data_IF_469062058464
#
_entry.id   IF_469062058464
#
_cell.length_a   1.000
_cell.length_b   1.000
_cell.length_c   1.000
_cell.angle_alpha   90.00
_cell.angle_beta   90.00
_cell.angle_gamma   90.00
#
_symmetry.space_group_name_H-M   'P 1'
#
loop_
_entity.id
_entity.type
_entity.pdbx_description
1 polymer ?
#
# COMPACT_ATOMS: atom_id res chain seq x y z
N UNK A 1 -16.20 19.01 21.66
CA UNK A 1 -16.38 17.00 21.91
C UNK A 1 -15.66 16.18 20.63
N UNK A 2 -14.59 16.08 20.73
CA UNK A 2 -14.42 14.67 19.81
C UNK A 2 -15.61 13.44 20.19
N UNK A 3 -15.92 12.65 19.03
CA UNK A 3 -17.14 11.91 19.55
C UNK A 3 -16.19 10.66 20.07
N UNK A 4 -16.53 9.70 21.28
CA UNK A 4 -16.26 8.83 21.55
C UNK A 4 -15.94 7.53 20.49
N UNK A 5 -16.49 8.06 19.23
CA UNK A 5 -16.40 7.17 17.99
C UNK A 5 -14.93 7.61 17.90
N UNK A 6 -14.41 8.62 17.72
CA UNK A 6 -13.16 8.87 17.15
C UNK A 6 -11.71 8.87 18.05
N UNK A 7 -12.13 8.88 19.32
CA UNK A 7 -11.38 8.44 20.53
C UNK A 7 -11.23 7.13 20.68
N UNK A 8 -12.05 5.90 20.11
CA UNK A 8 -12.07 4.64 19.95
C UNK A 8 -11.06 4.07 19.10
N UNK A 9 -11.37 4.74 17.69
CA UNK A 9 -10.37 4.70 16.90
C UNK A 9 -9.17 5.30 16.90
N UNK A 10 -8.46 6.05 17.61
CA UNK A 10 -7.31 6.03 17.65
C UNK A 10 -6.14 5.54 18.61
N UNK A 11 -6.83 4.92 19.74
CA UNK A 11 -6.30 3.66 20.79
C UNK A 11 -6.14 3.22 20.52
N UNK A 12 -6.07 2.12 19.41
CA UNK A 12 -5.40 0.80 18.90
C UNK A 12 -4.35 0.66 18.13
N UNK A 13 -3.56 1.74 17.82
CA UNK A 13 -2.42 1.70 17.20
C UNK A 13 -0.85 1.63 17.76
N UNK A 14 -0.48 0.77 17.73
CA UNK A 14 0.79 -0.03 18.11
C UNK A 14 1.80 1.13 17.56
N UNK A 15 2.95 1.05 18.59
CA UNK A 15 4.32 2.04 17.08
C UNK A 15 5.69 0.84 17.54
N UNK A 16 6.41 0.98 16.83
CA UNK A 16 7.86 0.73 16.78
C UNK A 16 8.21 1.77 16.12
N UNK A 17 9.85 1.80 16.20
CA UNK A 17 11.04 2.80 15.60
C UNK A 17 11.88 1.75 14.69
N UNK A 18 12.51 2.38 14.01
CA UNK A 18 12.94 2.18 12.76
C UNK A 18 13.83 3.06 11.85
N UNK A 19 15.13 2.69 11.77
CA UNK A 19 16.07 4.22 11.65
C UNK A 19 15.48 5.15 11.88
N UNK A 20 15.34 5.59 13.22
CA UNK A 20 14.90 6.68 13.90
C UNK A 20 13.32 7.37 13.44
N UNK A 21 12.63 6.93 12.71
CA UNK A 21 11.06 6.99 11.97
C UNK A 21 10.55 6.10 12.96
N UNK A 22 9.37 6.83 13.46
CA UNK A 22 8.24 5.93 13.98
C UNK A 22 7.01 5.37 13.60
N UNK A 23 6.99 4.40 13.54
CA UNK A 23 6.13 3.64 12.66
C UNK A 23 5.04 3.06 13.35
N UNK A 24 3.67 3.68 13.31
CA UNK A 24 2.23 3.18 13.59
C UNK A 24 1.47 1.92 13.00
N UNK A 25 1.09 0.85 13.73
CA UNK A 25 0.17 0.14 12.81
C UNK A 25 -0.70 -0.58 14.16
N UNK A 26 -1.47 -1.04 13.41
CA UNK A 26 -2.84 -1.83 13.81
C UNK A 26 -2.66 -3.37 13.79
N UNK A 27 -2.86 -4.03 15.01
CA UNK A 27 -2.38 -5.22 15.39
C UNK A 27 -3.62 -6.24 15.14
N UNK A 28 -4.81 -6.92 14.85
CA UNK A 28 -5.88 -7.27 14.87
C UNK A 28 -6.10 -8.83 14.77
N UNK A 29 -6.88 -9.53 14.89
CA UNK A 29 -6.93 -11.01 14.98
C UNK A 29 -5.71 -12.08 15.17
N UNK A 30 -6.10 -13.11 15.15
CA UNK A 30 -5.15 -14.44 15.53
C UNK A 30 -4.87 -15.25 13.85
N UNK A 31 -4.16 -16.46 13.94
CA UNK A 31 -3.72 -16.96 13.01
C UNK A 31 -2.33 -16.50 12.24
N UNK A 32 -2.61 -16.91 10.94
CA UNK A 32 -1.35 -16.78 10.11
C UNK A 32 -1.44 -15.25 9.68
N UNK A 33 -0.07 -14.50 9.86
CA UNK A 33 -0.30 -13.23 9.61
C UNK A 33 -0.04 -12.49 8.21
N UNK A 34 -0.55 -11.42 7.65
CA UNK A 34 -1.15 -10.41 6.25
C UNK A 34 -0.44 -9.44 7.43
N UNK A 35 0.29 -8.47 6.28
CA UNK A 35 0.83 -7.14 6.28
C UNK A 35 0.03 -6.84 5.33
N UNK A 36 -0.67 -5.51 5.50
CA UNK A 36 -1.01 -4.53 4.94
C UNK A 36 -0.84 -3.43 4.42
N UNK A 37 -0.31 -2.72 3.32
CA UNK A 37 0.60 -1.50 2.83
C UNK A 37 -0.53 -0.97 2.55
N UNK A 38 -0.46 0.27 2.50
CA UNK A 38 -1.62 1.17 2.10
C UNK A 38 -0.99 2.39 1.23
N UNK A 39 -1.73 2.78 0.15
CA UNK A 39 -1.76 3.82 -1.02
C UNK A 39 -1.03 5.07 -0.41
N UNK A 40 -0.38 5.58 -1.81
CA UNK A 40 -0.07 7.23 -1.12
C UNK A 40 -1.23 7.64 -0.75
N UNK A 41 -0.91 8.62 0.27
CA UNK A 41 -2.08 9.81 0.69
C UNK A 41 -3.20 9.26 1.47
N UNK A 42 -2.80 7.78 1.59
CA UNK A 42 -4.16 7.36 2.28
C UNK A 42 -3.50 6.62 3.83
N UNK A 43 -4.02 6.15 4.47
CA UNK A 43 -3.89 5.18 5.84
C UNK A 43 -4.32 4.35 6.34
N UNK A 44 -3.70 3.25 6.81
CA UNK A 44 -4.50 1.68 7.69
C UNK A 44 -5.56 2.33 7.49
N UNK A 45 -6.53 3.21 8.07
CA UNK A 45 -7.70 3.30 8.44
C UNK A 45 -8.59 3.35 7.51
N UNK A 46 -8.03 4.34 5.98
CA UNK A 46 -8.12 4.61 5.08
C UNK A 46 -8.66 3.25 4.02
N UNK A 47 -7.25 3.00 3.41
CA UNK A 47 -7.26 1.65 2.79
C UNK A 47 -7.70 0.61 3.59
N UNK A 48 -7.62 -0.06 4.76
CA UNK A 48 -8.43 -1.60 4.97
C UNK A 48 -9.65 -1.63 6.25
N UNK A 49 -9.55 -0.25 6.80
CA UNK A 49 -10.67 -0.68 7.76
C UNK A 49 -11.99 -0.06 7.20
N UNK A 50 -11.78 1.09 6.73
CA UNK A 50 -13.31 1.58 6.11
C UNK A 50 -13.61 0.41 5.12
N UNK A 51 -12.77 0.24 4.14
CA UNK A 51 -13.49 -0.55 2.98
C UNK A 51 -13.58 -2.05 3.72
N UNK A 52 -13.65 -2.36 4.77
CA UNK A 52 -13.66 -3.48 5.21
C UNK A 52 -12.71 -4.94 5.24
N UNK A 53 -11.24 -4.63 5.03
CA UNK A 53 -10.74 -5.23 4.96
C UNK A 53 -9.85 -6.29 5.84
N UNK A 54 -9.90 -6.08 7.30
CA UNK A 54 -9.52 -5.90 8.61
C UNK A 54 -10.60 -6.89 8.87
N UNK A 55 -11.99 -6.81 8.82
CA UNK A 55 -12.93 -7.66 9.22
C UNK A 55 -13.18 -8.80 8.27
N UNK A 56 -12.67 -8.40 6.96
CA UNK A 56 -12.58 -9.60 5.83
C UNK A 56 -12.05 -10.86 6.33
N UNK A 57 -10.07 -10.42 6.48
CA UNK A 57 -9.46 -10.74 6.84
C UNK A 57 -9.25 -11.84 8.45
N UNK A 58 -9.69 -10.97 9.21
CA UNK A 58 -9.86 -11.72 10.74
C UNK A 58 -10.94 -12.59 10.31
N UNK A 59 -11.71 -12.58 9.92
CA UNK A 59 -13.22 -13.26 10.05
C UNK A 59 -12.72 -14.63 8.94
N UNK A 60 -11.74 -14.44 8.11
CA UNK A 60 -11.20 -15.69 7.73
C UNK A 60 -9.92 -16.42 8.49
N UNK A 61 -9.94 -15.79 9.13
CA UNK A 61 -8.45 -16.15 10.56
C UNK A 61 -7.53 -16.02 10.18
N UNK A 62 -7.27 -14.98 10.30
CA UNK A 62 -5.96 -14.41 9.66
C UNK A 62 -5.30 -13.21 10.66
N UNK A 63 -4.61 -13.19 11.18
CA UNK A 63 -4.02 -12.07 11.89
C UNK A 63 -3.27 -10.79 11.56
N UNK A 64 -4.24 -9.48 11.63
CA UNK A 64 -3.98 -8.63 10.40
C UNK A 64 -3.28 -7.87 10.78
N UNK A 65 -2.29 -7.18 10.32
CA UNK A 65 -0.99 -6.08 10.90
C UNK A 65 -1.26 -5.20 9.82
N UNK A 66 -1.98 -3.95 9.72
CA UNK A 66 -1.94 -2.74 8.92
C UNK A 66 -1.09 -1.89 9.36
N UNK A 67 0.08 -1.22 8.85
CA UNK A 67 0.88 -0.30 8.96
C UNK A 67 0.44 1.06 8.22
N UNK A 68 0.45 1.92 9.15
CA UNK A 68 0.84 3.62 8.67
C UNK A 68 2.13 3.83 8.22
N UNK A 69 2.24 4.27 6.77
CA UNK A 69 3.72 4.09 5.79
C UNK A 69 4.23 5.48 6.21
N UNK A 70 5.74 5.31 6.46
CA UNK A 70 6.11 6.42 6.90
C UNK A 70 5.40 8.04 6.18
N UNK A 71 5.33 9.20 6.89
CA UNK A 71 4.55 10.47 6.15
C UNK A 71 2.88 10.38 5.95
N UNK A 72 2.89 9.03 6.77
CA UNK A 72 1.64 8.86 6.62
C UNK A 72 0.53 8.82 7.97
N UNK A 73 -0.67 8.84 8.00
CA UNK A 73 -1.64 8.84 9.09
C UNK A 73 -1.10 9.26 10.59
N UNK A 74 -0.44 7.99 11.49
CA UNK A 74 -0.08 8.39 12.79
C UNK A 74 1.33 8.49 12.92
N UNK A 75 1.83 7.97 11.93
CA UNK A 75 3.43 7.77 11.81
C UNK A 75 4.68 8.89 11.25
N UNK A 76 5.35 8.82 11.81
CA UNK A 76 6.55 10.32 11.74
C UNK A 76 6.39 10.71 10.14
N UNK A 77 6.75 11.91 10.11
CA UNK A 77 6.26 13.57 9.26
C UNK A 77 7.80 13.04 8.58
N UNK A 78 8.30 13.10 7.37
CA UNK A 78 9.62 13.66 6.80
C UNK A 78 9.39 14.24 5.37
N UNK A 79 10.33 15.45 5.64
CA UNK A 79 10.26 16.54 4.56
C UNK A 79 10.99 16.06 3.84
N UNK A 80 12.45 15.08 3.92
CA UNK A 80 13.45 15.08 2.89
C UNK A 80 12.45 13.91 1.55
N UNK A 81 12.07 14.29 0.23
CA UNK A 81 12.35 12.95 -0.91
C UNK A 81 12.83 11.03 -0.50
N UNK A 82 14.23 11.86 -0.46
CA UNK A 82 15.02 10.89 -0.01
C UNK A 82 14.50 9.51 0.94
N UNK A 83 14.03 10.03 1.99
CA UNK A 83 13.14 9.25 3.35
C UNK A 83 12.58 8.17 2.65
N UNK A 84 11.67 8.78 1.14
CA UNK A 84 10.43 7.60 0.77
C UNK A 84 10.75 7.12 -0.49
N UNK A 85 12.36 6.34 -0.35
CA UNK A 85 12.70 5.62 -1.07
C UNK A 85 11.66 4.10 -1.08
N UNK A 86 11.33 3.25 -2.36
CA UNK A 86 10.48 2.61 -1.90
C UNK A 86 11.37 1.02 -1.29
N UNK A 87 12.97 1.03 -1.41
CA UNK A 87 13.77 0.29 -0.89
C UNK A 87 13.93 0.19 0.58
N UNK A 88 13.74 1.68 1.17
CA UNK A 88 13.90 2.33 2.46
C UNK A 88 12.23 1.55 3.71
N UNK A 89 11.31 2.23 2.71
CA UNK A 89 10.13 1.47 2.80
C UNK A 89 10.09 0.10 3.03
N UNK A 90 10.15 -0.81 2.16
CA UNK A 90 10.50 -2.30 2.42
C UNK A 90 11.15 -2.77 3.36
N UNK A 91 12.22 -1.71 4.03
CA UNK A 91 12.95 -1.82 5.48
C UNK A 91 11.98 -2.15 6.93
N UNK A 92 11.09 -0.67 6.86
CA UNK A 92 10.02 -0.64 7.47
C UNK A 92 9.15 -1.89 7.64
N UNK A 93 8.81 -2.48 6.50
CA UNK A 93 7.99 -3.65 6.72
C UNK A 93 9.11 -4.93 7.20
N UNK A 94 10.32 -4.99 6.97
CA UNK A 94 11.27 -6.14 7.52
C UNK A 94 11.30 -5.62 9.47
N UNK A 95 12.01 -4.70 9.36
CA UNK A 95 11.53 -4.14 10.91
C UNK A 95 10.33 -4.71 11.95
N UNK A 96 9.25 -4.31 10.95
CA UNK A 96 7.81 -4.31 11.56
C UNK A 96 7.44 -6.06 11.89
N UNK A 97 7.99 -7.10 11.27
CA UNK A 97 7.92 -8.46 11.16
C UNK A 97 9.12 -8.52 12.16
N UNK A 98 10.12 -8.02 12.31
CA UNK A 98 11.62 -8.17 13.38
C UNK A 98 10.86 -7.86 14.60
N UNK A 99 9.85 -6.95 14.94
CA UNK A 99 9.09 -5.78 15.93
C UNK A 99 8.11 -7.10 16.52
N UNK A 100 7.58 -7.62 15.66
CA UNK A 100 6.50 -8.46 16.23
C UNK A 100 6.72 -10.10 15.99
N UNK A 101 8.26 -10.28 16.33
CA UNK A 101 8.67 -11.56 16.39
C UNK A 101 8.14 -12.44 15.42
N UNK A 102 7.81 -12.12 13.97
CA UNK A 102 7.51 -12.97 13.25
C UNK A 102 8.70 -13.63 11.81
N UNK A 103 9.03 -14.68 11.68
CA UNK A 103 9.42 -15.09 10.85
C UNK A 103 9.23 -14.88 9.62
N UNK A 104 8.29 -14.79 8.76
CA UNK A 104 7.24 -14.39 7.64
C UNK A 104 6.38 -14.48 7.16
N UNK A 105 5.78 -13.54 7.02
CA UNK A 105 4.13 -12.91 6.91
C UNK A 105 3.63 -13.31 5.08
N UNK A 106 2.26 -13.24 4.90
CA UNK A 106 1.84 -12.54 3.76
C UNK A 106 1.95 -11.25 3.44
N UNK A 107 1.83 -10.70 2.44
CA UNK A 107 2.45 -8.91 2.49
C UNK A 107 1.34 -8.22 1.11
N UNK A 108 0.30 -7.42 1.47
CA UNK A 108 -0.69 -6.71 0.32
C UNK A 108 -0.61 -5.93 0.52
N UNK A 109 0.00 -5.18 -0.49
CA UNK A 109 -0.06 -3.62 -0.78
C UNK A 109 -1.57 -3.34 -2.07
N UNK A 110 -1.42 -1.64 -1.57
CA UNK A 110 -1.94 -1.14 -3.26
C UNK A 110 -1.83 -0.17 -3.25
N UNK A 111 -1.53 0.35 -5.05
CA UNK A 111 -0.87 1.21 -5.55
C UNK A 111 0.60 1.07 -4.90
N UNK A 112 0.94 3.06 -4.14
CA UNK A 112 2.19 2.86 -3.56
C UNK A 112 2.52 1.92 -2.96
N UNK A 113 1.76 0.91 -2.10
CA UNK A 113 1.85 -0.21 -0.97
C UNK A 113 2.00 -1.26 -1.63
N UNK A 114 1.70 -1.53 -2.66
CA UNK A 114 2.26 -2.76 -3.61
C UNK A 114 3.38 -2.87 -4.79
N UNK A 115 3.80 -1.19 -4.71
CA UNK A 115 5.19 -0.92 -4.79
C UNK A 115 6.11 -1.65 -4.13
N UNK A 116 6.09 -0.67 -2.66
CA UNK A 116 6.56 -1.32 -1.68
C UNK A 116 6.61 -2.72 -1.35
N UNK A 117 5.59 -3.21 -1.39
CA UNK A 117 5.85 -4.75 -1.37
C UNK A 117 6.35 -5.60 -2.54
N UNK A 118 6.50 -4.53 -3.68
CA UNK A 118 7.30 -5.58 -4.84
C UNK A 118 8.69 -5.45 -4.30
N UNK A 119 9.12 -4.07 -3.81
CA UNK A 119 10.44 -4.43 -3.58
C UNK A 119 11.16 -4.86 -2.63
N UNK A 120 9.85 -5.33 -0.75
CA UNK A 120 10.26 -6.25 0.02
C UNK A 120 10.26 -7.58 -0.29
N UNK A 121 9.48 -8.01 -1.56
CA UNK A 121 9.40 -9.53 -2.09
C UNK A 121 10.78 -9.30 -2.89
N UNK A 122 11.31 -9.08 -3.26
CA UNK A 122 12.68 -8.52 -4.32
C UNK A 122 14.04 -9.22 -3.23
N UNK A 123 14.05 -7.71 -1.78
CA UNK A 123 14.97 -7.65 -1.26
C UNK A 123 14.92 -8.55 0.36
N UNK A 124 14.22 -9.36 0.61
CA UNK A 124 13.59 -10.08 1.69
C UNK A 124 12.64 -11.32 1.57
N UNK A 125 13.35 -12.49 0.42
CA UNK A 125 12.38 -13.29 -0.08
C UNK A 125 12.15 -14.41 0.77
N UNK A 126 12.82 -14.48 2.15
CA UNK A 126 12.82 -15.27 2.70
C UNK A 126 11.77 -15.04 4.11
N UNK A 127 11.09 -13.75 4.23
CA UNK A 127 10.10 -12.80 5.04
C UNK A 127 8.83 -12.96 4.34
N UNK A 128 9.26 -13.61 3.20
CA UNK A 128 7.43 -13.27 2.79
C UNK A 128 7.05 -14.56 2.32
N UNK A 129 5.42 -15.19 2.57
CA UNK A 129 5.35 -16.31 2.19
C UNK A 129 4.32 -16.11 0.73
N UNK A 130 3.45 -15.03 0.71
CA UNK A 130 2.85 -14.72 -0.77
C UNK A 130 2.83 -13.22 -0.66
N UNK A 131 2.37 -12.39 -2.11
CA UNK A 131 2.14 -11.54 -2.33
C UNK A 131 0.95 -11.01 -3.00
N UNK A 132 -0.06 -10.06 -2.42
CA UNK A 132 -0.71 -9.07 -3.51
C UNK A 132 -0.22 -7.64 -3.91
N UNK A 133 -0.49 -7.83 -4.77
CA UNK A 133 -0.12 -6.13 -5.84
C UNK A 133 -1.28 -5.48 -5.73
N UNK A 134 -2.12 -4.84 -5.37
CA UNK A 134 -3.25 -4.50 -5.49
C UNK A 134 -3.11 -2.98 -6.20
N UNK A 135 -3.69 -2.81 -7.77
CA UNK A 135 -3.63 -1.45 -8.18
C UNK A 135 -2.66 -0.82 -8.84
N UNK A 136 -1.57 -2.15 -9.24
CA UNK A 136 -0.41 -2.21 -9.79
C UNK A 136 0.52 -3.47 -10.25
N UNK A 137 -0.05 -2.71 -11.53
CA UNK A 137 0.40 -4.11 -13.00
C UNK A 137 1.82 -3.35 -13.50
N UNK A 138 1.81 -3.61 -14.73
CA UNK A 138 3.14 -3.19 -15.82
C UNK A 138 4.09 -1.76 -15.74
N UNK A 139 2.92 -0.59 -14.77
CA UNK A 139 3.45 0.04 -14.47
C UNK A 139 4.89 -0.21 -13.42
N UNK A 140 4.88 -0.97 -12.73
CA UNK A 140 5.79 -1.56 -11.44
C UNK A 140 7.38 -1.27 -12.26
N UNK A 141 7.25 -1.35 -13.54
CA UNK A 141 8.29 -1.63 -14.34
C UNK A 141 8.38 -0.57 -15.34
N UNK A 142 7.50 -0.34 -16.04
CA UNK A 142 7.66 0.88 -16.99
C UNK A 142 7.40 2.39 -16.80
N UNK A 143 7.85 2.38 -15.34
CA UNK A 143 7.76 4.11 -14.64
C UNK A 143 6.61 5.11 -14.76
N UNK A 144 5.57 4.34 -15.17
CA UNK A 144 4.14 5.48 -15.49
C UNK A 144 3.32 5.24 -13.97
N UNK A 145 3.22 6.39 -13.63
CA UNK A 145 2.10 6.17 -12.11
C UNK A 145 1.46 7.27 -11.56
N UNK A 146 1.15 8.10 -10.61
CA UNK A 146 1.13 9.52 -9.97
C UNK A 146 1.69 10.43 -10.67
N UNK A 147 1.39 10.99 -11.38
CA UNK A 147 2.61 12.75 -11.83
C UNK A 147 2.87 13.12 -10.73
N UNK A 148 3.89 13.81 -11.30
CA UNK A 148 5.16 14.54 -9.78
C UNK A 148 4.02 15.97 -9.75
N UNK A 149 3.27 16.30 -10.23
CA UNK A 149 2.38 17.50 -10.71
C UNK A 149 1.22 17.57 -8.80
N UNK A 150 1.26 16.32 -8.78
CA UNK A 150 0.87 16.22 -7.51
C UNK A 150 1.18 16.41 -6.26
N UNK A 151 3.05 16.45 -6.02
CA UNK A 151 3.31 17.47 -5.46
C UNK A 151 3.47 18.55 -5.40
N UNK A 152 3.44 19.52 -6.45
CA UNK A 152 2.84 20.84 -6.66
C UNK A 152 1.45 21.41 -6.03
N UNK A 153 0.29 20.62 -6.56
CA UNK A 153 -0.70 20.86 -6.21
C UNK A 153 -1.02 20.77 -4.35
N UNK A 154 0.46 19.87 -3.48
CA UNK A 154 -0.34 19.89 -2.68
C UNK A 154 0.51 20.75 -1.82
N UNK A 155 1.57 21.51 -2.22
CA UNK A 155 2.36 22.46 -2.14
C UNK A 155 1.80 24.14 -2.51
N UNK A 156 0.17 23.93 -3.43
CA UNK A 156 0.06 24.82 -3.61
C UNK A 156 -0.95 25.74 -2.04
N UNK A 157 -0.93 27.07 -2.33
CA UNK A 157 -1.67 27.79 -1.39
C UNK A 157 -2.57 27.64 -0.94
N UNK A 158 -3.99 27.25 -1.55
CA UNK A 158 -5.10 26.46 -1.63
C UNK A 158 -5.52 25.16 -2.98
N UNK A 159 -6.74 25.15 -2.26
CA UNK A 159 -7.30 23.56 -3.27
C UNK A 159 -7.67 24.47 -4.38
N UNK A 160 -8.15 26.06 -4.71
CA UNK A 160 -8.65 26.81 -5.34
C UNK A 160 -7.36 27.41 -6.69
N UNK A 161 -6.38 26.94 -6.08
CA UNK A 161 -5.19 27.10 -6.79
C UNK A 161 -4.56 26.62 -8.03
N UNK A 162 -5.38 25.07 -7.66
CA UNK A 162 -4.98 23.87 -8.27
C UNK A 162 -5.58 23.72 -9.21
N UNK A 163 -5.20 23.83 -10.55
CA UNK A 163 -5.50 23.77 -11.83
C UNK A 163 -5.61 22.30 -12.98
N UNK A 164 -4.28 21.69 -12.21
CA UNK A 164 -4.10 19.98 -12.71
C UNK A 164 -5.58 19.23 -11.69
N UNK A 165 -6.38 18.72 -12.57
CA UNK A 165 -7.55 17.41 -11.96
C UNK A 165 -6.73 16.31 -10.96
N UNK A 166 -6.43 15.62 -11.44
CA UNK A 166 -5.42 15.06 -10.68
C UNK A 166 -4.82 15.10 -9.52
N UNK A 167 -3.85 16.44 -9.79
CA UNK A 167 -3.78 17.13 -8.24
C UNK A 167 -4.64 17.61 -7.24
N UNK A 168 -5.37 18.47 -8.02
CA UNK A 168 -6.95 18.68 -7.40
C UNK A 168 -7.44 17.64 -6.58
N UNK A 169 -7.58 16.70 -7.26
CA UNK A 169 -8.04 14.86 -6.57
C UNK A 169 -7.50 15.00 -4.76
N UNK A 170 -6.18 14.41 -5.28
CA UNK A 170 -5.37 13.82 -4.40
C UNK A 170 -5.02 15.41 -2.85
N UNK A 171 -5.11 16.39 -3.46
CA UNK A 171 -4.88 17.90 -2.48
C UNK A 171 -6.26 17.82 -1.91
N UNK A 172 -7.35 17.27 -2.35
CA UNK A 172 -9.13 17.61 -1.69
C UNK A 172 -8.88 16.37 -1.03
N UNK A 173 -8.16 15.44 -1.30
CA UNK A 173 -8.73 13.77 -0.50
C UNK A 173 -7.34 13.80 0.72
N UNK A 174 -6.13 14.70 0.37
CA UNK A 174 -5.27 15.12 1.31
C UNK A 174 -5.90 15.82 2.45
N UNK A 175 -6.43 16.75 2.60
CA UNK A 175 -7.14 17.88 3.22
C UNK A 175 -8.07 16.89 3.80
N UNK A 176 -8.87 16.17 3.03
CA UNK A 176 -10.29 15.70 3.92
C UNK A 176 -9.54 14.29 4.83
N UNK A 177 -8.62 14.00 4.80
CA UNK A 177 -8.19 12.90 5.87
C UNK A 177 -7.16 13.51 6.76
N UNK A 178 -7.20 14.95 6.45
CA UNK A 178 -6.09 15.70 7.43
C UNK A 178 -4.78 15.14 7.28
N UNK A 179 -4.03 14.49 6.49
CA UNK A 179 -2.75 14.63 5.90
C UNK A 179 -1.65 15.58 6.38
N UNK A 180 -0.47 15.58 6.55
CA UNK A 180 0.67 16.62 6.32
C UNK A 180 1.02 16.57 4.92
N UNK A 181 0.71 17.70 3.70
CA UNK A 181 0.87 17.93 2.87
C UNK A 181 2.18 18.34 2.58
N UNK A 182 3.22 18.80 2.91
CA UNK A 182 4.72 18.83 2.81
C UNK A 182 4.97 17.85 2.88
N UNK A 183 4.81 15.96 4.00
CA UNK A 183 5.44 15.53 3.94
C UNK A 183 4.57 14.35 2.57
N UNK A 184 3.54 14.46 2.21
CA UNK A 184 3.10 14.24 1.17
C UNK A 184 3.91 14.36 -0.24
N UNK A 185 3.94 15.71 -0.03
CA UNK A 185 4.98 16.39 -1.66
C UNK A 185 6.35 15.67 -1.51
N UNK A 186 6.90 15.57 -0.42
CA UNK A 186 7.86 15.01 -0.27
C UNK A 186 8.12 13.34 -0.70
N UNK A 187 7.38 12.67 -0.37
CA UNK A 187 6.85 11.11 -0.53
C UNK A 187 6.85 11.31 -2.31
N UNK A 188 5.69 12.02 -2.82
CA UNK A 188 5.25 11.57 -4.12
C UNK A 188 6.74 12.21 -4.71
N UNK A 189 7.72 12.52 -4.60
CA UNK A 189 8.85 12.75 -5.17
C UNK A 189 9.74 11.78 -5.15
N UNK A 190 9.82 11.04 -3.99
CA UNK A 190 10.79 9.90 -3.19
C UNK A 190 10.32 8.75 -4.00
N UNK A 191 9.17 8.22 -3.93
CA UNK A 191 8.77 7.11 -4.09
C UNK A 191 8.19 6.25 -5.34
N UNK A 192 8.68 6.93 -6.39
CA UNK A 192 8.92 6.53 -7.92
C UNK A 192 9.45 5.19 -8.45
N UNK A 193 10.37 4.84 -7.50
CA UNK A 193 11.18 3.71 -8.17
C UNK A 193 10.50 2.49 -8.63
N UNK A 194 11.26 2.32 -9.80
CA UNK A 194 10.55 1.05 -10.57
C UNK A 194 11.88 0.17 -10.50
N UNK A 195 11.05 -1.66 -10.88
CA UNK A 195 11.84 -2.91 -11.05
C UNK A 195 12.25 -2.98 -12.07
N UNK A 196 13.02 -3.39 -12.35
CA UNK A 196 13.77 -3.97 -14.10
C UNK A 196 12.51 -5.15 -14.45
N UNK A 197 12.85 -5.38 -15.61
CA UNK A 197 11.71 -6.49 -15.75
C UNK A 197 12.86 -8.25 -15.00
N UNK A 198 14.21 -7.59 -15.04
CA UNK A 198 14.97 -8.86 -14.36
C UNK A 198 14.93 -8.89 -13.50
N UNK A 199 15.04 -8.00 -12.54
CA UNK A 199 15.15 -8.16 -11.01
C UNK A 199 13.12 -8.63 -10.74
N UNK A 200 12.29 -8.23 -11.47
CA UNK A 200 10.39 -8.70 -11.41
C UNK A 200 10.81 -10.23 -11.72
N UNK A 201 11.50 -10.69 -12.08
CA UNK A 201 12.00 -12.41 -12.25
C UNK A 201 12.26 -13.19 -11.23
N UNK A 202 12.82 -12.39 -10.52
CA UNK A 202 13.77 -12.83 -8.87
C UNK A 202 12.76 -13.03 -8.17
N UNK A 203 11.25 -12.49 -8.24
CA UNK A 203 10.24 -12.71 -7.40
C UNK A 203 9.73 -13.90 -7.17
N UNK A 204 9.96 -14.96 -6.23
CA UNK A 204 9.97 -16.29 -6.03
C UNK A 204 8.54 -16.69 -5.52
N UNK A 205 8.40 -15.70 -4.68
CA UNK A 205 7.03 -16.22 -4.04
C UNK A 205 5.77 -15.97 -4.81
N UNK A 206 4.62 -16.57 -4.83
CA UNK A 206 3.29 -16.30 -5.12
C UNK A 206 3.01 -15.24 -5.15
N UNK A 207 2.51 -14.56 -6.40
CA UNK A 207 1.90 -13.35 -6.33
C UNK A 207 0.54 -13.01 -6.89
N UNK A 208 0.08 -12.72 -6.19
CA UNK A 208 -1.64 -11.46 -7.19
C UNK A 208 -1.34 -10.74 -7.38
N UNK A 209 -1.39 -10.09 -8.72
CA UNK A 209 -1.84 -8.98 -9.06
C UNK A 209 -3.28 -8.21 -9.66
N UNK A 210 -4.16 -7.57 -8.87
CA UNK A 210 -5.24 -7.34 -8.95
C UNK A 210 -5.25 -5.77 -9.29
N UNK A 211 -5.73 -5.56 -10.77
CA UNK A 211 -6.55 -4.48 -11.05
C UNK A 211 -7.53 -3.93 -11.69
N UNK A 212 -8.51 -2.60 -11.54
CA UNK A 212 -9.25 -2.53 -12.06
C UNK A 212 -9.39 -2.42 -13.27
N UNK A 213 -10.16 -3.44 -13.74
CA UNK A 213 -10.73 -2.94 -15.69
C UNK A 213 -10.38 -1.44 -16.12
N UNK A 214 -10.95 -0.65 -14.97
CA UNK A 214 -10.64 0.97 -15.79
C UNK A 214 -9.91 1.77 -15.05
N UNK A 215 -9.26 1.02 -14.50
CA UNK A 215 -7.85 1.73 -13.86
C UNK A 215 -6.35 1.87 -14.90
N UNK A 216 -6.39 3.33 -15.31
CA UNK A 216 -5.68 3.34 -15.77
C UNK A 216 -3.98 4.17 -15.37
N UNK A 217 -4.18 4.26 -14.07
CA UNK A 217 -2.27 4.23 -13.15
C UNK A 217 -1.55 3.29 -13.11
N UNK A 218 -2.79 1.58 -13.26
CA UNK A 218 -1.73 0.83 -12.71
C UNK A 218 -1.19 0.20 -13.73
N UNK A 219 -1.57 0.17 -15.01
CA UNK A 219 -1.22 -0.76 -16.33
C UNK A 219 -1.57 -2.40 -15.90
N UNK A 220 -1.19 -2.99 -16.85
CA UNK A 220 -1.59 -4.07 -17.56
C UNK A 220 -1.36 -5.67 -16.39
N UNK A 221 -2.63 -6.28 -15.46
CA UNK A 221 -2.28 -6.93 -14.28
C UNK A 221 -1.13 -8.30 -15.26
N UNK A 222 -2.00 -8.57 -16.23
CA UNK A 222 -1.57 -9.89 -16.99
C UNK A 222 0.62 -9.56 -17.58
N UNK A 223 0.34 -8.56 -17.96
CA UNK A 223 1.61 -8.51 -18.47
C UNK A 223 3.14 -8.20 -17.46
N UNK A 224 2.47 -7.54 -16.08
CA UNK A 224 3.03 -7.80 -14.88
C UNK A 224 3.53 -9.53 -14.76
N UNK A 225 2.22 -10.25 -14.32
CA UNK A 225 2.41 -11.66 -13.98
C UNK A 225 2.88 -12.78 -14.95
N UNK A 226 2.49 -12.20 -16.33
CA UNK A 226 3.72 -13.01 -16.94
C UNK A 226 4.98 -12.90 -17.00
N UNK A 227 5.43 -11.80 -16.33
CA UNK A 227 6.69 -11.59 -15.52
C UNK A 227 7.32 -12.67 -14.63
N UNK A 228 6.52 -12.52 -13.78
CA UNK A 228 7.18 -13.70 -12.65
C UNK A 228 6.69 -15.07 -12.49
N UNK A 229 7.67 -15.68 -11.92
CA UNK A 229 7.61 -17.09 -11.61
C UNK A 229 6.38 -18.00 -11.23
N UNK A 230 5.48 -17.25 -10.23
CA UNK A 230 4.57 -18.01 -9.94
C UNK A 230 3.36 -16.25 -10.36
N UNK A 231 3.32 -16.05 -11.00
CA UNK A 231 2.23 -14.40 -10.86
C UNK A 231 1.16 -14.95 -11.74
N UNK A 232 -0.02 -14.42 -11.03
CA UNK A 232 -1.09 -14.57 -10.99
C UNK A 232 -2.12 -13.08 -11.75
N UNK A 233 -2.71 -13.11 -12.52
CA UNK A 233 -3.47 -11.66 -12.93
C UNK A 233 -4.66 -11.91 -11.95
N UNK A 234 -5.69 -11.12 -11.97
CA UNK A 234 -7.02 -10.66 -11.83
C UNK A 234 -7.17 -9.59 -12.36
N UNK A 235 -8.09 -9.58 -13.34
CA UNK A 235 -9.45 -8.24 -13.89
C UNK A 235 -10.15 -7.97 -12.64
N UNK A 236 -10.75 -6.50 -12.08
CA UNK A 236 -11.30 -6.25 -11.04
C UNK A 236 -12.55 -5.60 -11.98
N UNK A 237 -13.80 -5.85 -12.32
CA UNK A 237 -14.48 -5.64 -13.31
C UNK A 237 -15.25 -4.43 -12.67
N UNK A 238 -15.33 -3.26 -13.99
CA UNK A 238 -15.92 -1.93 -14.09
C UNK A 238 -15.04 -1.01 -12.75
N UNK A 239 -14.09 -1.59 -12.18
CA UNK A 239 -13.78 -0.61 -11.29
C UNK A 239 -12.44 0.33 -11.72
N UNK A 240 -12.01 1.70 -11.10
CA UNK A 240 -11.22 2.27 -11.38
C UNK A 240 -10.36 2.13 -10.43
N UNK A 241 -9.26 2.62 -10.38
CA UNK A 241 -8.00 2.85 -9.45
C UNK A 241 -8.65 3.21 -8.04
N UNK A 242 -9.26 3.83 -7.69
CA UNK A 242 -9.81 4.62 -6.37
C UNK A 242 -10.73 3.47 -5.51
N UNK A 243 -11.74 2.97 -6.84
CA UNK A 243 -13.22 1.97 -6.34
C UNK A 243 -11.99 1.01 -6.19
N UNK A 244 -11.42 0.30 -7.08
CA UNK A 244 -11.00 -0.80 -7.16
C UNK A 244 -10.40 -1.94 -5.75
N UNK A 245 -10.23 -0.93 -4.50
CA UNK A 245 -9.66 -1.61 -3.12
C UNK A 245 -10.65 -1.75 -2.31
N UNK A 246 -11.65 -1.48 -2.56
CA UNK A 246 -12.77 -2.22 -1.68
C UNK A 246 -13.96 -3.35 -2.58
N UNK A 247 -13.24 -3.44 -3.42
CA UNK A 247 -14.54 -4.40 -4.04
C UNK A 247 -14.26 -5.52 -3.99
N UNK A 248 -16.05 -6.21 -3.73
CA UNK A 248 -16.28 -7.67 -2.79
C UNK A 248 -15.32 -8.85 -4.37
N UNK A 249 -15.53 -8.74 -5.34
CA UNK A 249 -14.77 -9.26 -6.19
C UNK A 249 -13.36 -9.42 -5.93
N UNK A 250 -12.79 -8.24 -5.81
CA UNK A 250 -11.41 -8.16 -4.99
C UNK A 250 -10.71 -8.80 -3.95
N UNK A 251 -11.70 -8.73 -3.16
CA UNK A 251 -11.71 -9.11 -2.01
C UNK A 251 -11.71 -11.32 -1.97
N UNK A 252 -12.74 -11.39 -2.58
CA UNK A 252 -13.34 -12.66 -2.73
C UNK A 252 -11.70 -13.38 -3.14
N UNK A 253 -11.13 -12.66 -4.79
CA UNK A 253 -10.03 -13.16 -5.24
C UNK A 253 -8.37 -13.25 -4.21
N UNK A 254 -8.56 -12.78 -3.41
CA UNK A 254 -7.42 -12.35 -2.10
C UNK A 254 -7.57 -13.81 -1.23
N UNK A 255 -8.87 -13.74 -1.22
CA UNK A 255 -9.10 -15.17 0.10
C UNK A 255 -8.97 -16.18 -0.66
N UNK A 256 -9.31 -16.38 -1.78
CA UNK A 256 -8.91 -17.80 -2.35
C UNK A 256 -7.89 -17.72 -2.81
N UNK A 257 -5.99 -17.14 -3.10
CA UNK A 257 -5.34 -17.04 -3.04
C UNK A 257 -4.44 -17.35 -2.19
N UNK A 258 -4.89 -16.64 -1.20
CA UNK A 258 -4.61 -16.76 0.43
C UNK A 258 -4.67 -18.34 0.76
N UNK A 259 -5.79 -18.67 0.37
CA UNK A 259 -5.92 -20.34 0.71
C UNK A 259 -5.32 -21.45 -0.16
N UNK A 260 -5.05 -20.83 -1.27
CA UNK A 260 -3.84 -21.37 -2.05
C UNK A 260 -4.67 -22.39 -3.36
N UNK A 261 -6.04 -21.79 -3.40
CA UNK A 261 -7.23 -21.94 -4.22
C UNK A 261 -6.43 -21.78 -5.70
N UNK A 262 -6.65 -22.04 -6.89
CA UNK A 262 -6.79 -21.30 -8.56
C UNK A 262 -7.14 -20.34 -8.54
#
# INVERSE_FOLDING_TARGET
MRSEDEALRGANMQRFQHDGVEIAFLDEGEGDPIVLVHGFASTAEVNWVYPGWVATLTKAGRRVIALDNRGHGASSKLYDPAAYHSARMAEDLRALLDHLDLARADVMGYSMGARITAFFALAYPARLRRAVFGGLGIHLVDGVGLPESIADALEAPSLADVTDSVGRTFRAFAEQTKSDLEALAACIRGSHQTLTREEVTRIRAPVLIAVGSKDVVAGSARELAALLPSGRAFEIPRRDHMLAVGDKAFKAAVLRFLAGQP
#
